data_IF_675205647944
#
_entry.id   IF_675205647944
#
_cell.length_a   1.000
_cell.length_b   1.000
_cell.length_c   1.000
_cell.angle_alpha   90.00
_cell.angle_beta   90.00
_cell.angle_gamma   90.00
#
_symmetry.space_group_name_H-M   'P 1'
#
loop_
_entity.id
_entity.type
_entity.pdbx_description
1 polymer ?
#
# COMPACT_ATOMS: atom_id res chain seq x y z
N UNK A 1 -11.53 21.46 7.03
CA UNK A 1 -10.94 20.20 7.03
C UNK A 1 -10.58 19.64 8.09
N UNK A 2 -10.39 18.10 7.40
CA UNK A 2 -9.98 16.94 8.11
C UNK A 2 -8.67 17.51 9.03
N UNK A 3 -8.57 16.52 10.44
CA UNK A 3 -7.65 16.45 11.44
C UNK A 3 -7.31 15.75 11.92
N UNK A 4 -6.14 15.38 12.01
CA UNK A 4 -5.72 13.89 13.37
C UNK A 4 -4.62 14.35 14.20
N UNK A 5 -4.53 14.08 15.42
CA UNK A 5 -3.38 14.77 16.22
C UNK A 5 -1.95 14.42 15.88
N UNK A 6 -1.74 13.05 14.79
CA UNK A 6 -0.79 13.02 14.64
C UNK A 6 -0.42 13.37 13.27
N UNK A 7 -0.94 14.40 12.72
CA UNK A 7 -1.14 14.93 11.21
C UNK A 7 -0.79 15.93 11.59
N UNK A 8 -0.02 16.87 12.02
CA UNK A 8 0.87 18.03 12.28
C UNK A 8 0.89 18.92 10.43
N UNK A 9 0.58 19.78 10.86
CA UNK A 9 1.07 20.85 9.11
C UNK A 9 2.37 20.29 8.51
N UNK A 10 3.18 20.10 9.71
CA UNK A 10 4.70 20.13 8.35
C UNK A 10 4.13 18.76 7.84
N UNK A 11 3.81 17.51 8.47
CA UNK A 11 3.80 16.11 8.39
C UNK A 11 2.82 15.95 7.15
N UNK A 12 1.73 16.78 6.97
CA UNK A 12 0.98 17.13 5.76
C UNK A 12 1.73 17.92 4.66
N UNK A 13 2.44 18.72 4.70
CA UNK A 13 3.37 19.21 3.99
C UNK A 13 4.03 18.79 2.70
N UNK A 14 4.86 17.89 4.04
CA UNK A 14 5.59 17.37 3.08
C UNK A 14 5.29 16.08 2.57
N UNK A 15 3.95 15.26 3.26
CA UNK A 15 3.37 14.45 2.00
C UNK A 15 3.01 14.98 0.72
N UNK A 16 2.66 15.89 1.29
CA UNK A 16 2.05 16.64 -0.51
C UNK A 16 3.45 17.29 -1.43
N UNK A 17 4.48 17.42 -0.69
CA UNK A 17 5.82 17.87 -1.76
C UNK A 17 6.64 17.02 -1.90
N UNK A 18 6.37 15.98 -1.04
CA UNK A 18 7.64 14.47 -1.31
C UNK A 18 6.96 13.57 -1.96
N UNK A 19 5.48 13.57 -1.73
CA UNK A 19 4.35 12.03 -1.78
C UNK A 19 4.69 10.97 -0.61
N UNK A 20 5.19 11.35 -0.05
CA UNK A 20 5.68 10.43 0.98
C UNK A 20 6.07 10.88 2.31
N UNK A 21 5.47 10.32 3.37
CA UNK A 21 5.74 10.78 5.24
C UNK A 21 5.87 9.29 5.84
N UNK A 22 6.75 9.23 6.84
CA UNK A 22 6.78 8.63 8.13
C UNK A 22 6.08 8.88 9.59
N UNK A 23 4.56 8.55 9.86
CA UNK A 23 4.43 8.88 11.44
C UNK A 23 4.64 7.87 12.28
N UNK A 24 5.96 8.38 13.47
CA UNK A 24 6.15 7.12 14.34
C UNK A 24 4.97 7.09 15.22
N UNK A 25 4.70 5.81 15.55
CA UNK A 25 3.71 5.37 16.81
C UNK A 25 2.44 5.44 16.18
N UNK A 26 2.17 5.33 14.74
CA UNK A 26 0.81 5.82 13.86
C UNK A 26 -0.10 4.99 14.59
N UNK A 27 0.31 3.61 14.72
CA UNK A 27 -0.62 2.89 15.31
C UNK A 27 -0.14 1.89 16.82
N UNK A 28 -1.06 1.46 17.51
CA UNK A 28 -0.50 0.90 19.14
C UNK A 28 -0.36 -0.43 19.37
N UNK A 29 0.36 -0.57 20.46
CA UNK A 29 0.73 -1.81 20.51
C UNK A 29 -0.42 -3.11 20.57
N UNK A 30 -1.49 -2.86 20.90
CA UNK A 30 -2.73 -3.65 21.10
C UNK A 30 -2.52 -4.21 19.62
N UNK A 31 -3.19 -3.27 18.73
CA UNK A 31 -3.09 -3.04 16.93
C UNK A 31 -1.95 -4.32 16.56
N UNK A 32 -0.65 -3.74 16.77
CA UNK A 32 0.42 -4.75 16.86
C UNK A 32 0.85 -5.94 17.02
N UNK A 33 -0.22 -6.22 18.17
CA UNK A 33 -0.28 -7.89 18.53
C UNK A 33 -1.22 -8.58 18.37
N UNK A 34 -2.16 -7.99 17.48
CA UNK A 34 -3.69 -8.65 16.91
C UNK A 34 -3.27 -8.90 15.25
N UNK A 35 -2.45 -7.76 14.47
CA UNK A 35 -2.24 -7.95 13.59
C UNK A 35 -1.32 -9.25 13.23
N UNK A 36 -0.07 -9.33 14.28
CA UNK A 36 0.98 -10.35 14.07
C UNK A 36 0.09 -11.65 14.19
N UNK A 37 -0.93 -12.31 15.40
CA UNK A 37 -1.15 -13.49 15.76
C UNK A 37 -2.46 -13.68 14.36
N UNK A 38 -2.85 -12.46 13.42
CA UNK A 38 -3.59 -12.92 12.25
C UNK A 38 -2.64 -13.14 10.87
N UNK A 39 -1.20 -12.80 10.88
CA UNK A 39 -0.55 -12.72 10.33
C UNK A 39 -0.34 -14.44 10.03
N UNK A 40 0.33 -14.88 11.10
CA UNK A 40 0.79 -16.34 11.98
C UNK A 40 -0.58 -17.15 11.15
N UNK A 41 -1.94 -17.07 11.58
CA UNK A 41 -3.41 -17.46 11.36
C UNK A 41 -3.24 -18.13 10.05
N UNK A 42 -3.03 -16.42 8.90
CA UNK A 42 -3.19 -16.14 7.34
C UNK A 42 -1.99 -17.62 7.16
N UNK A 43 -1.19 -16.94 7.08
CA UNK A 43 0.19 -17.90 6.75
C UNK A 43 0.52 -19.63 7.08
N UNK A 44 -0.60 -20.07 8.27
CA UNK A 44 -1.11 -21.04 8.46
C UNK A 44 -2.12 -22.11 7.38
N UNK A 45 -3.09 -21.21 7.02
CA UNK A 45 -4.65 -21.17 6.87
C UNK A 45 -4.56 -20.11 5.68
N UNK A 46 -3.49 -19.94 4.24
CA UNK A 46 -3.99 -19.31 3.88
C UNK A 46 -5.58 -19.13 2.77
N UNK A 47 -5.17 -17.08 2.98
CA UNK A 47 -7.21 -17.63 2.19
C UNK A 47 -7.27 -17.38 0.65
N UNK A 48 -8.34 -16.86 0.24
CA UNK A 48 -8.21 -16.82 -1.23
C UNK A 48 -7.63 -15.83 -2.35
N UNK A 49 -7.02 -14.71 -1.60
CA UNK A 49 -5.99 -13.59 -2.45
C UNK A 49 -4.94 -13.35 -2.20
N UNK A 50 -4.10 -14.67 -2.39
CA UNK A 50 -2.67 -15.18 -1.83
C UNK A 50 -1.73 -15.24 -2.66
N UNK A 51 -0.34 -14.55 -2.68
CA UNK A 51 0.48 -15.17 -3.50
C UNK A 51 1.64 -15.46 -2.38
N UNK A 52 2.63 -16.61 -2.70
CA UNK A 52 3.11 -17.31 -1.82
C UNK A 52 4.42 -18.19 -2.93
N UNK A 53 5.47 -17.49 -2.48
CA UNK A 53 6.61 -18.10 -3.44
C UNK A 53 7.38 -19.38 -2.92
N UNK A 54 7.40 -19.21 -1.82
CA UNK A 54 7.49 -20.49 -0.99
C UNK A 54 7.29 -21.22 0.19
N UNK A 55 6.06 -21.46 -0.17
CA UNK A 55 4.79 -21.87 0.91
C UNK A 55 5.50 -22.81 2.22
N UNK A 56 5.72 -22.49 3.55
CA UNK A 56 5.98 -23.37 4.64
C UNK A 56 7.68 -23.11 5.14
N UNK A 57 7.87 -22.31 4.23
CA UNK A 57 9.82 -21.94 4.29
C UNK A 57 9.35 -20.84 5.22
N UNK A 58 10.84 -21.13 6.78
CA UNK A 58 10.93 -20.16 7.50
C UNK A 58 12.24 -19.18 6.79
N UNK A 59 12.56 -18.84 5.61
CA UNK A 59 13.54 -18.08 4.95
C UNK A 59 12.95 -18.04 3.65
N UNK A 60 13.97 -16.88 2.95
CA UNK A 60 13.48 -16.73 1.73
C UNK A 60 12.08 -17.32 1.12
N UNK A 61 11.43 -16.52 1.80
CA UNK A 61 9.29 -16.80 1.55
C UNK A 61 8.66 -15.24 1.06
N UNK A 62 8.70 -14.63 0.47
CA UNK A 62 7.50 -13.92 0.15
C UNK A 62 6.28 -13.91 0.62
N UNK A 63 5.08 -13.81 1.37
CA UNK A 63 4.18 -14.45 1.73
C UNK A 63 3.28 -12.66 1.40
N UNK A 64 2.41 -12.55 0.48
CA UNK A 64 1.25 -11.58 0.31
C UNK A 64 -0.51 -12.23 0.60
N UNK A 65 -1.24 -11.30 1.68
CA UNK A 65 -2.51 -11.78 1.09
C UNK A 65 -3.53 -10.43 0.94
N UNK A 66 -4.67 -9.99 0.50
CA UNK A 66 -5.40 -9.53 0.35
C UNK A 66 -6.38 -9.04 0.69
N UNK A 67 -8.03 -7.98 1.09
CA UNK A 67 -8.66 -8.61 1.17
C UNK A 67 -9.47 -9.38 2.44
N UNK A 68 -8.76 -9.04 3.46
CA UNK A 68 -8.77 -9.62 4.58
C UNK A 68 -9.98 -8.74 5.14
N UNK A 69 -10.13 -7.60 5.61
CA UNK A 69 -11.22 -6.98 5.97
C UNK A 69 -12.52 -8.01 5.72
N UNK A 70 -12.68 -8.34 4.91
CA UNK A 70 -14.31 -9.25 4.07
C UNK A 70 -14.27 -10.53 5.24
N UNK A 71 -13.05 -11.15 5.82
CA UNK A 71 -13.19 -11.98 6.24
C UNK A 71 -13.14 -12.50 7.72
N UNK A 72 -11.55 -11.35 7.85
CA UNK A 72 -10.91 -11.48 8.95
C UNK A 72 -11.47 -10.23 9.98
N UNK A 73 -11.63 -10.59 11.98
CA UNK A 73 -12.17 -9.27 12.74
C UNK A 73 -11.37 -8.72 12.82
N UNK A 74 -10.37 -9.01 13.17
CA UNK A 74 -9.18 -8.37 13.41
C UNK A 74 -8.83 -7.01 12.06
N UNK A 75 -8.66 -7.39 11.34
CA UNK A 75 -8.59 -6.51 9.96
C UNK A 75 -9.37 -5.69 10.04
N UNK A 76 -10.75 -6.19 10.30
CA UNK A 76 -11.94 -5.46 10.17
C UNK A 76 -11.76 -4.18 10.88
N UNK A 77 -11.67 -4.68 12.22
CA UNK A 77 -11.86 -3.51 13.18
C UNK A 77 -10.65 -2.86 13.14
N UNK A 78 -9.51 -3.01 12.50
CA UNK A 78 -8.64 -2.44 12.26
C UNK A 78 -8.34 -1.45 11.66
N UNK A 79 -9.47 -1.88 10.14
CA UNK A 79 -9.90 -0.49 9.19
C UNK A 79 -10.42 0.61 10.01
N UNK A 80 -11.51 0.18 10.58
CA UNK A 80 -12.69 1.29 10.79
C UNK A 80 -12.02 1.99 12.45
N UNK A 81 -11.32 1.36 13.20
CA UNK A 81 -10.96 1.74 14.56
C UNK A 81 -9.54 2.25 14.97
N UNK A 82 -8.69 2.21 13.99
CA UNK A 82 -7.23 2.37 14.32
C UNK A 82 -6.85 3.82 14.13
N UNK A 83 -7.97 4.48 13.63
CA UNK A 83 -7.71 6.19 13.29
C UNK A 83 -6.71 6.26 11.61
N UNK A 84 -6.36 5.21 11.13
CA UNK A 84 -5.12 5.03 9.96
C UNK A 84 -6.32 5.85 8.62
N UNK A 85 -7.77 5.83 8.46
CA UNK A 85 -8.46 6.27 7.39
C UNK A 85 -8.36 7.86 7.80
N UNK A 86 -8.81 8.13 9.01
CA UNK A 86 -8.68 9.50 9.16
C UNK A 86 -6.97 10.12 9.03
N UNK A 87 -6.06 9.75 9.04
CA UNK A 87 -4.82 9.97 9.03
C UNK A 87 -4.17 10.10 7.44
N UNK A 88 -5.16 9.32 6.97
CA UNK A 88 -5.00 9.09 5.04
C UNK A 88 -5.34 10.35 4.90
N UNK A 89 -7.14 10.75 4.85
CA UNK A 89 -7.95 11.74 4.88
C UNK A 89 -7.17 12.94 4.79
N UNK A 90 -6.71 13.21 6.11
CA UNK A 90 -5.55 14.38 6.63
C UNK A 90 -4.74 14.60 5.55
N UNK A 91 -3.61 13.81 5.46
CA UNK A 91 -2.77 14.06 4.35
C UNK A 91 -3.58 14.34 3.13
N UNK A 92 -3.96 13.67 2.40
CA UNK A 92 -4.68 13.69 1.00
C UNK A 92 -5.36 15.48 1.05
N UNK A 93 -5.81 15.81 2.45
CA UNK A 93 -7.22 16.66 2.55
C UNK A 93 -8.08 16.54 1.71
N UNK A 94 -8.74 15.36 2.28
CA UNK A 94 -9.68 14.86 1.49
C UNK A 94 -11.09 14.99 2.60
N UNK A 95 -12.05 15.03 2.48
CA UNK A 95 -13.47 14.75 3.77
C UNK A 95 -13.65 13.51 3.98
N UNK A 96 -13.29 13.24 2.69
CA UNK A 96 -13.71 11.15 3.18
C UNK A 96 -13.17 10.37 3.32
N UNK A 97 -12.23 9.23 3.79
CA UNK A 97 -11.68 7.92 3.19
C UNK A 97 -12.51 6.54 2.94
N UNK A 98 -12.85 6.63 1.96
CA UNK A 98 -12.78 4.78 1.64
C UNK A 98 -11.81 3.96 1.65
N UNK A 99 -12.21 2.76 2.12
CA UNK A 99 -11.38 1.81 1.71
C UNK A 99 -11.44 1.40 0.43
N UNK A 100 -9.40 0.71 -0.12
CA UNK A 100 -10.02 0.06 -1.38
C UNK A 100 -9.69 -1.39 -1.06
N UNK A 101 -8.41 -1.84 -0.63
CA UNK A 101 -8.34 -3.07 0.20
C UNK A 101 -7.30 -3.26 1.46
N UNK A 102 -7.09 -3.97 1.84
CA UNK A 102 -5.82 -4.52 2.90
C UNK A 102 -4.80 -5.22 1.94
N UNK A 103 -3.70 -5.48 2.40
CA UNK A 103 -2.87 -5.92 1.57
C UNK A 103 -1.62 -6.27 3.26
N UNK A 104 -1.28 -7.72 3.39
CA UNK A 104 -0.73 -8.16 4.29
C UNK A 104 0.70 -8.41 3.53
N UNK A 105 1.94 -7.98 3.99
CA UNK A 105 3.22 -8.47 2.97
C UNK A 105 4.01 -8.94 3.91
N UNK A 106 4.30 -10.26 4.23
CA UNK A 106 5.46 -11.00 5.16
C UNK A 106 6.69 -10.96 3.78
N UNK A 107 7.53 -10.75 4.49
CA UNK A 107 9.43 -10.84 3.89
C UNK A 107 10.13 -12.19 4.87
N UNK A 108 10.21 -13.42 5.05
CA UNK A 108 10.56 -14.34 5.86
C UNK A 108 12.58 -13.63 5.85
N UNK A 109 13.53 -13.99 6.84
CA UNK A 109 14.67 -14.23 7.00
C UNK A 109 14.93 -14.21 5.33
N UNK A 110 16.48 -13.65 4.76
CA UNK A 110 16.52 -14.04 3.54
C UNK A 110 16.14 -13.83 2.40
N UNK A 111 14.88 -13.43 2.43
CA UNK A 111 13.95 -13.26 0.89
C UNK A 111 14.54 -12.29 0.21
N UNK A 112 15.43 -13.08 -0.77
CA UNK A 112 16.16 -12.24 -2.33
C UNK A 112 14.87 -11.42 -2.84
N UNK A 113 14.08 -11.64 -2.93
CA UNK A 113 12.67 -11.66 -3.61
C UNK A 113 12.74 -9.35 -3.72
N UNK A 114 13.35 -9.41 -4.19
CA UNK A 114 12.67 -6.96 -3.97
C UNK A 114 11.05 -7.13 -4.26
N UNK A 115 10.99 -6.11 -4.18
CA UNK A 115 9.92 -5.24 -4.55
C UNK A 115 10.22 -4.26 -5.78
N UNK A 116 9.94 -4.61 -6.85
CA UNK A 116 10.46 -3.85 -8.08
C UNK A 116 9.54 -2.57 -8.03
N UNK A 117 10.51 -1.55 -8.58
CA UNK A 117 10.30 0.46 -8.55
C UNK A 117 9.07 0.16 -9.77
N UNK A 118 7.50 0.63 -8.54
CA UNK A 118 6.39 1.23 -9.44
C UNK A 118 5.86 1.93 -8.82
N UNK A 119 4.93 2.20 -9.31
CA UNK A 119 3.45 2.98 -9.12
C UNK A 119 2.61 2.08 -8.59
N UNK A 120 1.54 2.87 -7.77
CA UNK A 120 0.45 1.67 -6.81
C UNK A 120 -0.34 2.16 -8.22
N UNK A 121 -0.83 3.23 -8.60
CA UNK A 121 -2.07 3.45 -9.29
C UNK A 121 -2.06 2.34 -10.65
N UNK A 122 -1.48 2.10 -11.25
CA UNK A 122 -1.45 1.37 -12.85
C UNK A 122 -2.34 -0.18 -12.64
N UNK A 123 -2.26 -0.08 -11.18
CA UNK A 123 -2.56 -1.61 -10.78
C UNK A 123 -4.09 -1.64 -10.89
N UNK A 124 -4.60 -0.23 -10.22
CA UNK A 124 -6.00 -0.01 -9.49
C UNK A 124 -6.66 0.26 -10.81
N UNK A 125 -8.19 0.52 -10.66
CA UNK A 125 -9.52 0.34 -11.16
C UNK A 125 -10.00 2.04 -10.67
N UNK A 126 -8.85 3.04 -10.70
CA UNK A 126 -9.05 4.08 -10.32
C UNK A 126 -8.31 5.06 -10.57
N UNK A 127 -8.84 6.47 -11.18
CA UNK A 127 -8.30 7.69 -11.20
C UNK A 127 -8.48 8.84 -10.02
N UNK A 128 -7.44 9.38 -9.93
CA UNK A 128 -7.44 10.66 -9.24
C UNK A 128 -6.14 10.92 -8.11
N UNK A 129 -5.94 11.98 -7.72
CA UNK A 129 -4.85 12.53 -6.98
C UNK A 129 -4.91 12.12 -5.50
N UNK A 130 -5.97 11.99 -5.02
CA UNK A 130 -6.40 11.76 -3.14
C UNK A 130 -6.40 10.31 -3.14
N UNK A 131 -5.52 9.25 -3.18
CA UNK A 131 -5.22 7.92 -3.29
C UNK A 131 -4.04 7.25 -1.96
N UNK A 132 -3.99 7.14 -0.90
CA UNK A 132 -2.79 6.92 -0.21
C UNK A 132 -2.73 5.41 0.37
N UNK A 133 -1.59 5.11 0.15
CA UNK A 133 -1.34 3.96 0.86
C UNK A 133 -1.13 4.48 2.46
N UNK A 134 -1.36 3.46 3.16
CA UNK A 134 -0.69 3.14 4.86
C UNK A 134 -0.09 2.31 4.91
N UNK A 135 1.08 2.37 4.57
CA UNK A 135 2.10 0.57 5.27
C UNK A 135 2.09 1.22 6.88
N UNK A 136 1.73 0.23 7.50
CA UNK A 136 2.16 -0.37 9.01
C UNK A 136 2.97 -1.52 9.49
N UNK A 137 4.28 -1.28 10.19
CA UNK A 137 5.38 -2.01 9.91
C UNK A 137 4.79 -3.01 11.66
N UNK A 138 4.79 -4.01 11.76
CA UNK A 138 4.40 -4.67 12.68
C UNK A 138 6.00 -5.15 13.44
N UNK A 139 7.30 -5.05 12.87
CA UNK A 139 8.31 -5.49 13.27
C UNK A 139 9.14 -4.33 13.44
N UNK A 140 9.77 -4.34 13.52
CA UNK A 140 11.47 -3.26 13.41
C UNK A 140 11.85 -3.63 11.85
N UNK A 141 11.85 -2.54 11.19
CA UNK A 141 12.72 -2.89 9.61
C UNK A 141 13.32 -1.94 9.24
N UNK A 142 14.36 -2.27 9.13
CA UNK A 142 15.67 -1.01 8.34
C UNK A 142 15.38 -1.02 6.58
N UNK A 143 15.72 -0.21 6.11
CA UNK A 143 15.73 -0.09 4.79
C UNK A 143 16.18 -1.25 3.67
N UNK A 144 17.68 -1.76 4.23
CA UNK A 144 18.16 -2.77 4.23
C UNK A 144 17.38 -4.40 4.28
N UNK A 145 16.75 -4.44 5.80
CA UNK A 145 15.95 -5.19 6.17
C UNK A 145 14.71 -5.14 5.19
N UNK A 146 14.41 -4.79 3.98
CA UNK A 146 12.75 -4.50 3.72
C UNK A 146 12.15 -3.43 3.52
N UNK A 147 12.39 -2.20 4.20
CA UNK A 147 11.50 -1.17 4.35
C UNK A 147 11.50 -0.46 3.08
N UNK A 148 10.22 0.43 2.95
CA UNK A 148 9.91 0.90 1.87
C UNK A 148 11.41 2.17 1.42
N UNK A 149 11.38 2.07 -0.17
CA UNK A 149 11.84 3.08 -0.65
C UNK A 149 11.31 4.22 -1.93
N UNK A 150 11.35 5.48 -1.71
CA UNK A 150 10.21 6.40 -2.57
C UNK A 150 11.63 7.08 -3.42
N UNK A 151 11.03 7.66 -4.40
CA UNK A 151 11.45 8.49 -5.37
C UNK A 151 10.98 9.59 -5.08
N UNK A 152 11.43 10.55 -4.15
CA UNK A 152 10.76 11.74 -4.06
C UNK A 152 10.01 12.69 -4.90
N UNK A 153 9.08 12.98 -4.53
CA UNK A 153 8.31 13.61 -5.21
C UNK A 153 8.00 13.59 -7.00
N UNK A 154 8.46 12.11 -7.38
CA UNK A 154 7.73 11.59 -8.49
C UNK A 154 6.21 11.53 -8.96
N UNK A 155 5.16 11.59 -7.33
CA UNK A 155 4.05 11.80 -7.58
C UNK A 155 3.26 12.67 -8.52
N UNK A 156 4.23 13.64 -8.48
CA UNK A 156 3.85 14.77 -9.07
C UNK A 156 4.40 15.22 -10.48
N UNK A 157 5.25 14.12 -11.10
CA UNK A 157 5.76 13.93 -12.34
C UNK A 157 4.69 13.47 -13.35
N UNK A 158 3.59 13.44 -13.23
CA UNK A 158 2.29 13.25 -14.09
C UNK A 158 2.43 12.42 -14.99
N UNK A 159 3.67 11.22 -14.58
CA UNK A 159 3.33 10.25 -15.51
C UNK A 159 2.92 8.51 -15.06
N UNK A 160 2.92 7.81 -15.42
CA UNK A 160 1.48 6.97 -15.47
C UNK A 160 2.59 6.22 -16.42
N UNK A 161 3.00 4.64 -15.35
CA UNK A 161 3.72 4.10 -15.68
C UNK A 161 3.46 2.62 -16.40
N UNK A 162 3.68 1.46 -16.96
CA UNK A 162 2.91 0.63 -17.29
C UNK A 162 3.14 -0.73 -16.14
N UNK A 163 2.43 -0.96 -15.38
CA UNK A 163 2.26 -1.80 -14.26
C UNK A 163 3.73 -3.48 -14.62
N UNK A 164 4.67 -3.88 -13.42
CA UNK A 164 5.37 -4.55 -14.07
C UNK A 164 5.23 -6.07 -13.10
N UNK A 165 5.15 -7.20 -13.51
CA UNK A 165 4.50 -8.45 -12.80
C UNK A 165 6.00 -8.16 -11.39
N UNK A 166 5.37 -9.05 -10.22
CA UNK A 166 6.03 -9.13 -9.23
C UNK A 166 7.22 -10.26 -9.20
N UNK A 167 6.65 -11.05 -9.61
CA UNK A 167 7.66 -12.25 -10.25
C UNK A 167 9.03 -12.21 -11.06
N UNK A 168 8.81 -10.64 -12.06
CA UNK A 168 9.89 -9.66 -13.00
C UNK A 168 9.58 -10.99 -14.78
N UNK A 169 8.45 -11.87 -14.60
CA UNK A 169 7.44 -12.28 -15.82
C UNK A 169 7.27 -10.75 -16.64
N UNK A 170 7.28 -10.87 -18.55
CA UNK A 170 6.74 -9.65 -18.28
C UNK A 170 5.66 -9.09 -18.48
N UNK A 171 5.08 -7.39 -18.26
CA UNK A 171 3.90 -6.82 -18.35
C UNK A 171 2.99 -7.36 -18.19
N UNK A 172 1.92 -7.11 -17.34
CA UNK A 172 0.93 -7.03 -16.94
C UNK A 172 -0.68 -7.53 -17.14
N UNK A 173 -0.20 -6.78 -18.75
CA UNK A 173 -0.60 -7.01 -20.00
C UNK A 173 -0.44 -6.01 -21.17
N UNK A 174 -0.57 -6.68 -22.22
CA UNK A 174 -0.06 -5.78 -23.70
C UNK A 174 -0.68 -5.04 -24.07
N UNK A 175 -1.97 -4.59 -23.54
CA UNK A 175 -2.62 -3.82 -24.02
C UNK A 175 -2.98 -2.25 -23.25
N UNK A 176 -2.23 -2.41 -22.38
CA UNK A 176 -1.53 -1.28 -21.07
C UNK A 176 -0.80 -0.07 -22.20
N UNK A 177 -1.56 0.99 -22.00
CA UNK A 177 -0.66 2.26 -22.40
C UNK A 177 -0.07 2.97 -21.80
N UNK A 178 1.09 2.50 -20.95
CA UNK A 178 1.98 3.24 -20.26
C UNK A 178 3.17 3.68 -20.59
N UNK A 179 3.72 4.47 -20.40
CA UNK A 179 5.53 4.34 -20.31
C UNK A 179 6.20 3.60 -19.34
N UNK A 180 7.25 2.36 -19.66
CA UNK A 180 8.63 2.11 -18.69
C UNK A 180 8.18 2.79 -18.03
N UNK A 181 8.37 1.89 -16.32
CA UNK A 181 9.26 2.49 -15.27
C UNK A 181 10.44 2.79 -15.47
N UNK A 182 11.24 4.13 -15.19
CA UNK A 182 12.69 3.95 -15.48
C UNK A 182 13.52 3.36 -14.15
N UNK A 183 14.47 3.12 -14.89
CA UNK A 183 15.43 1.96 -14.51
C UNK A 183 15.76 2.25 -12.90
N UNK A 184 15.42 2.91 -12.10
CA UNK A 184 15.62 3.78 -10.58
C UNK A 184 17.00 1.97 -9.75
N UNK A 185 16.36 1.26 -10.08
CA UNK A 185 17.76 0.31 -9.57
C UNK A 185 18.90 0.38 -10.08
N UNK A 186 18.94 0.43 -11.24
CA UNK A 186 20.46 0.84 -12.23
C UNK A 186 20.87 2.47 -11.95
N UNK A 187 19.99 3.29 -11.72
CA UNK A 187 20.80 4.59 -12.21
C UNK A 187 20.44 5.59 -10.59
N UNK A 188 20.59 5.16 -9.45
CA UNK A 188 20.03 5.46 -8.18
C UNK A 188 20.64 6.61 -7.70
N UNK A 189 21.56 7.52 -8.38
CA UNK A 189 22.14 8.12 -8.31
C UNK A 189 22.01 9.47 -9.11
N UNK A 190 20.78 9.33 -9.83
CA UNK A 190 20.11 9.92 -11.01
C UNK A 190 19.10 10.41 -10.20
N UNK A 191 18.17 9.78 -9.33
CA UNK A 191 17.24 9.96 -8.42
C UNK A 191 17.29 10.33 -6.85
N UNK A 192 16.58 11.43 -6.49
CA UNK A 192 16.30 11.49 -5.34
C UNK A 192 15.50 10.67 -4.34
N UNK A 193 16.03 9.48 -4.19
CA UNK A 193 16.10 8.29 -2.99
C UNK A 193 15.58 8.86 -1.57
N UNK A 194 14.62 8.49 -0.95
CA UNK A 194 14.51 8.21 0.55
C UNK A 194 13.80 7.35 0.75
N UNK A 195 14.29 6.36 2.27
CA UNK A 195 13.74 5.67 2.57
C UNK A 195 13.57 5.75 4.27
N UNK A 196 12.92 4.75 4.60
CA UNK A 196 12.86 5.18 6.42
C UNK A 196 12.85 3.42 6.85
N UNK A 197 14.01 3.78 8.39
CA UNK A 197 13.93 2.35 9.23
C UNK A 197 12.76 3.18 10.34
N UNK A 198 11.94 2.02 10.10
CA UNK A 198 10.50 1.91 11.28
C UNK A 198 10.47 0.99 12.28
N UNK A 199 10.17 1.50 13.24
CA UNK A 199 9.91 0.84 14.71
C UNK A 199 8.13 0.47 14.94
N UNK A 200 7.84 -0.79 15.30
CA UNK A 200 6.62 -1.39 15.67
C UNK A 200 6.12 -0.52 15.97
N UNK A 201 4.95 -0.26 14.36
CA UNK A 201 3.55 0.81 14.55
C UNK A 201 3.67 2.09 14.10
N UNK A 202 4.72 2.20 13.71
CA UNK A 202 5.75 3.19 12.76
C UNK A 202 4.50 3.18 11.24
N UNK A 203 4.07 4.37 10.53
CA UNK A 203 2.97 3.79 9.60
C UNK A 203 4.03 4.81 8.46
N UNK A 204 4.22 4.24 7.03
CA UNK A 204 4.46 4.96 5.95
C UNK A 204 3.53 5.33 5.19
N UNK A 205 3.38 6.96 4.86
CA UNK A 205 2.01 7.17 3.96
C UNK A 205 2.74 7.50 2.85
N UNK A 206 1.67 6.89 1.75
CA UNK A 206 2.29 7.47 0.45
C UNK A 206 1.37 7.83 -0.48
N UNK A 207 1.52 8.25 -1.36
CA UNK A 207 1.03 8.93 -3.24
C UNK A 207 0.94 7.27 -3.41
N UNK A 208 -0.50 6.64 -4.62
CA UNK A 208 -0.80 6.07 -5.06
C UNK A 208 0.15 6.05 -6.47
N UNK A 209 0.91 7.62 -6.12
CA UNK A 209 1.10 7.69 -7.79
C UNK A 209 2.99 7.65 -7.65
N UNK A 210 3.32 7.62 -7.00
CA UNK A 210 4.76 8.31 -6.18
C UNK A 210 5.62 6.91 -6.53
N UNK A 211 6.88 6.65 -7.26
CA UNK A 211 7.69 5.68 -7.36
C UNK A 211 8.50 5.27 -5.92
N UNK A 212 8.20 3.96 -5.79
CA UNK A 212 8.64 3.33 -4.80
C UNK A 212 8.71 1.68 -4.92
N UNK A 213 9.97 1.06 -4.00
CA UNK A 213 10.05 -0.37 -3.99
C UNK A 213 10.80 -0.39 -3.01
N UNK A 214 11.11 -1.90 -2.33
CA UNK A 214 11.75 -2.67 -1.07
C UNK A 214 12.44 -3.43 -1.74
N UNK A 215 14.16 -3.32 -1.17
CA UNK A 215 14.78 -4.33 -1.19
C UNK A 215 14.37 -5.80 -0.98
N UNK A 216 15.06 -6.84 -0.97
CA UNK A 216 14.66 -8.28 -0.51
C UNK A 216 14.72 -8.13 1.22
N UNK A 217 14.79 -9.46 1.62
CA UNK A 217 15.08 -8.60 3.08
C UNK A 217 16.21 -9.91 3.55
N UNK A 218 17.16 -8.68 3.67
CA UNK A 218 18.86 -9.32 4.05
C UNK A 218 19.15 -9.69 5.52
N UNK A 219 18.13 -9.53 6.54
CA UNK A 219 18.29 -9.74 7.37
C UNK A 219 17.63 -11.20 8.06
N UNK A 220 18.23 -11.35 9.64
CA UNK A 220 17.48 -12.73 10.01
C UNK A 220 16.23 -12.72 10.68
N UNK A 221 15.80 -11.60 10.88
CA UNK A 221 14.84 -11.46 11.21
C UNK A 221 13.09 -11.41 9.90
N UNK A 222 12.22 -12.09 10.19
CA UNK A 222 10.96 -11.38 9.79
C UNK A 222 10.37 -9.91 9.77
N UNK A 223 10.16 -9.68 8.48
CA UNK A 223 9.08 -8.24 8.08
C UNK A 223 8.35 -8.60 8.09
N UNK A 224 6.82 -8.19 9.18
CA UNK A 224 5.38 -8.01 8.91
C UNK A 224 5.32 -6.72 8.40
N UNK A 225 4.36 -6.47 7.92
CA UNK A 225 3.39 -5.25 7.89
C UNK A 225 1.65 -5.55 7.06
N UNK A 226 1.10 -4.76 7.98
CA UNK A 226 -0.19 -4.74 6.88
C UNK A 226 -0.31 -3.29 6.22
N UNK A 227 -0.85 -3.12 5.10
CA UNK A 227 -0.94 -1.99 4.19
C UNK A 227 -2.57 -1.67 4.04
N UNK A 228 -3.11 -0.50 3.46
CA UNK A 228 -4.30 -0.27 3.43
C UNK A 228 -4.11 0.70 2.90
N UNK A 229 -5.28 0.90 1.77
CA UNK A 229 -5.32 1.31 0.13
C UNK A 229 -6.68 2.22 0.54
N UNK A 230 -6.81 3.88 0.36
CA UNK A 230 -7.52 4.71 0.78
C UNK A 230 -8.00 5.61 -0.34
N UNK A 231 -9.15 6.08 -0.64
CA UNK A 231 -9.85 6.91 -1.62
C UNK A 231 -10.31 7.72 -1.27
N UNK A 232 -9.98 9.06 -1.86
CA UNK A 232 -10.61 10.21 -1.43
C UNK A 232 -11.17 11.06 -2.10
N UNK A 233 -11.93 12.04 -2.10
CA UNK A 233 -13.07 12.58 -2.78
C UNK A 233 -13.06 13.07 -3.81
N UNK A 234 -11.72 13.11 -4.90
CA UNK A 234 -11.75 13.08 -6.18
C UNK A 234 -11.19 11.48 -6.82
N UNK A 235 -11.50 10.51 -6.38
CA UNK A 235 -11.10 9.48 -6.89
C UNK A 235 -12.36 9.06 -7.59
N UNK A 236 -11.95 8.36 -9.11
CA UNK A 236 -13.13 8.06 -9.61
C UNK A 236 -12.93 6.90 -9.69
N UNK A 237 -13.89 5.67 -10.08
CA UNK A 237 -14.01 4.57 -10.65
C UNK A 237 -13.56 4.15 -12.15
N UNK A 238 -12.27 3.98 -12.38
CA UNK A 238 -11.80 3.76 -13.64
C UNK A 238 -11.01 2.35 -14.31
N UNK A 239 -11.90 1.17 -14.79
CA UNK A 239 -11.42 -0.13 -15.25
C UNK A 239 -10.93 0.14 -16.13
N UNK A 240 -9.52 -0.72 -16.42
CA UNK A 240 -9.15 -0.75 -17.79
C UNK A 240 -7.92 -1.64 -17.42
N UNK A 241 -7.71 -2.09 -18.88
CA UNK A 241 -7.12 -3.31 -18.76
C UNK A 241 -6.03 -3.42 -18.23
N UNK A 242 -5.41 -4.43 -17.23
CA UNK A 242 -4.87 -4.76 -16.28
C UNK A 242 -4.90 -4.41 -15.00
N UNK A 243 -5.97 -3.93 -14.77
CA UNK A 243 -6.37 -3.17 -13.08
C UNK A 243 -6.46 -4.58 -12.32
N UNK A 244 -6.54 -4.57 -11.30
CA UNK A 244 -6.82 -5.70 -9.85
C UNK A 244 -8.46 -6.02 -10.36
N UNK A 245 -8.25 -7.29 -10.93
CA UNK A 245 -9.77 -8.12 -11.10
C UNK A 245 -10.53 -8.58 -10.26
N UNK A 246 -10.57 -7.84 -8.90
CA UNK A 246 -11.21 -8.26 -8.09
C UNK A 246 -12.29 -7.72 -7.36
N UNK A 247 -12.41 -6.91 -7.86
CA UNK A 247 -14.14 -6.04 -8.09
C UNK A 247 -13.70 -5.21 -9.34
N UNK A 248 -14.88 -5.83 -10.46
CA UNK A 248 -15.33 -5.77 -11.59
C UNK A 248 -16.49 -4.61 -12.21
N UNK A 249 -16.97 -4.22 -13.03
CA UNK A 249 -17.92 -3.89 -13.68
C UNK A 249 -19.07 -4.58 -13.32
N UNK A 250 -19.14 -5.79 -13.18
CA UNK A 250 -20.02 -6.60 -13.02
C UNK A 250 -20.02 -7.08 -11.19
N UNK A 251 -19.74 -6.23 -10.55
CA UNK A 251 -19.49 -6.81 -9.17
C UNK A 251 -20.20 -5.23 -8.69
N UNK A 252 -19.80 -4.46 -9.04
CA UNK A 252 -20.42 -2.76 -8.69
C UNK A 252 -20.89 -2.03 -9.72
N UNK A 253 -22.24 -1.39 -8.86
CA UNK A 253 -22.95 -0.24 -9.79
C UNK A 253 -22.65 1.03 -10.15
N UNK A 254 -21.28 0.99 -9.42
CA UNK A 254 -20.57 2.18 -9.94
C UNK A 254 -20.32 2.63 -11.53
N UNK A 255 -20.33 3.80 -12.17
CA UNK A 255 -20.14 3.90 -13.63
C UNK A 255 -19.14 4.28 -13.78
N UNK A 256 -18.32 3.69 -14.97
CA UNK A 256 -16.81 4.50 -15.16
C UNK A 256 -16.73 6.24 -15.27
N UNK A 257 -16.15 6.68 -14.47
CA UNK A 257 -15.98 8.25 -13.91
C UNK A 257 -16.70 8.64 -13.09
N UNK A 258 -17.33 7.77 -11.99
CA UNK A 258 -17.64 7.81 -11.05
C UNK A 258 -17.27 7.57 -9.38
N UNK A 259 -17.85 8.55 -8.93
CA UNK A 259 -17.05 8.56 -7.31
C UNK A 259 -17.21 7.16 -6.65
N UNK A 260 -16.65 5.93 -6.53
CA UNK A 260 -16.63 4.62 -5.81
C UNK A 260 -17.34 4.87 -4.73
N UNK A 261 -19.06 5.08 -4.85
CA UNK A 261 -19.93 5.27 -3.50
C UNK A 261 -20.34 3.55 -3.67
N UNK A 262 -19.59 2.62 -3.33
CA UNK A 262 -20.31 1.26 -3.10
C UNK A 262 -19.74 0.84 -1.60
N UNK A 263 -20.47 1.02 -0.25
CA UNK A 263 -20.02 0.42 0.54
C UNK A 263 -19.54 -1.21 1.12
N UNK A 264 -20.35 -2.00 -0.18
CA UNK A 264 -20.09 -3.18 -0.33
C UNK A 264 -18.41 -3.69 -0.50
N UNK A 265 -17.88 -2.86 -1.54
CA UNK A 265 -16.74 -3.52 -2.08
C UNK A 265 -15.71 -2.04 -1.68
N UNK A 266 -16.36 -0.75 -1.58
CA UNK A 266 -14.81 0.38 -1.19
C UNK A 266 -16.00 1.19 -0.15
N UNK A 267 -15.89 0.65 1.15
CA UNK A 267 -16.95 1.26 2.41
C UNK A 267 -16.21 2.52 2.89
N UNK A 268 -17.28 3.62 3.18
CA UNK A 268 -16.35 4.62 3.80
C UNK A 268 -16.13 4.08 5.21
N UNK A 269 -15.33 4.51 5.59
CA UNK A 269 -14.69 4.24 6.61
C UNK A 269 -14.90 5.95 7.74
N UNK A 270 -13.94 7.00 7.07
CA UNK A 270 -13.78 8.44 7.42
C UNK A 270 -14.65 9.40 6.83
N UNK A 271 -15.00 10.23 7.53
CA UNK A 271 -16.12 11.30 7.25
C UNK A 271 -15.66 12.62 8.04
N UNK A 272 -15.30 13.91 7.48
CA UNK A 272 -15.76 15.17 8.47
C UNK A 272 -16.36 15.80 8.27
#
# INVERSE_FOLDING_TARGET
MPSHPKVTHDIRESYLSDGVVKIPGAVSGEWLSEIASMAEDELAAPGKWVTDTNPGAKTNRLFTSRYRWKTDSVVNRYVYESGIAQMAATLMGSSTARLYFDHLLVKEPRTEAPTPWHQDIPYWPFWGKQICSAWVSVDEATVAESSLEFVRGSHAWNSYFAPQAFDGSKNWTSDFQGEPAPDVAGARDEFDIVGFDVEPGDAIFFSAWILHGAPGNAGDRRRTALSTRWLGDDVTWYPHPGSDPTVTDEDTNVESGQYPDDDRHFPLVYAS
#
